data_IF_937651031407
#
_entry.id   IF_937651031407
#
_cell.length_a   1.000
_cell.length_b   1.000
_cell.length_c   1.000
_cell.angle_alpha   90.00
_cell.angle_beta   90.00
_cell.angle_gamma   90.00
#
_symmetry.space_group_name_H-M   'P 1'
#
loop_
_entity.id
_entity.type
_entity.pdbx_description
1 polymer ?
#
# COMPACT_ATOMS: atom_id res chain seq x y z
N UNK A 1 -10.22 -7.02 13.58
CA UNK A 1 -10.06 -6.92 14.77
C UNK A 1 -10.05 -8.14 15.49
N UNK A 2 -10.85 -9.45 15.57
CA UNK A 2 -10.73 -10.78 16.28
C UNK A 2 -9.14 -11.16 16.20
N UNK A 3 -8.26 -11.10 14.84
CA UNK A 3 -6.92 -11.91 14.99
C UNK A 3 -5.94 -10.89 15.28
N UNK A 4 -6.44 -9.59 15.60
CA UNK A 4 -5.67 -8.96 16.75
C UNK A 4 -5.40 -9.17 18.09
N UNK A 5 -6.79 -9.45 18.35
CA UNK A 5 -7.29 -10.28 19.88
C UNK A 5 -6.75 -11.38 20.01
N UNK A 6 -6.62 -12.33 18.53
CA UNK A 6 -5.84 -13.38 19.17
C UNK A 6 -3.93 -13.48 19.13
N UNK A 7 -4.05 -12.19 18.40
CA UNK A 7 -2.47 -11.95 19.01
C UNK A 7 -1.30 -12.08 18.28
N UNK A 8 -1.86 -12.25 16.37
CA UNK A 8 -0.94 -12.21 15.70
C UNK A 8 -0.15 -11.27 15.26
N UNK A 9 0.85 -11.36 15.09
CA UNK A 9 1.55 -10.03 14.96
C UNK A 9 1.83 -9.71 13.29
N UNK A 10 1.20 -10.21 12.17
CA UNK A 10 1.16 -10.04 10.72
C UNK A 10 -0.06 -10.55 10.36
N UNK A 11 -0.66 -9.78 9.55
CA UNK A 11 -1.74 -10.20 8.97
C UNK A 11 -1.82 -9.39 7.44
N UNK A 12 -2.10 -10.16 6.37
CA UNK A 12 -2.81 -9.78 4.92
C UNK A 12 -3.91 -8.80 5.02
N UNK A 13 -4.18 -7.90 4.14
CA UNK A 13 -4.88 -6.30 4.56
C UNK A 13 -5.01 -5.72 3.52
N UNK A 14 -4.63 -6.46 2.25
CA UNK A 14 -4.94 -5.18 1.14
C UNK A 14 -3.79 -5.01 0.36
N UNK A 15 -3.99 -4.49 -0.96
CA UNK A 15 -2.93 -3.41 -1.57
C UNK A 15 -3.77 -2.69 -2.07
N UNK A 16 -4.83 -2.42 -2.53
CA UNK A 16 -5.49 -1.56 -3.46
C UNK A 16 -4.90 -1.89 -4.70
N UNK A 17 -4.05 -1.95 -4.89
CA UNK A 17 -3.38 -2.00 -6.83
C UNK A 17 -3.19 -3.12 -7.17
N UNK A 18 -3.43 -3.99 -6.21
CA UNK A 18 -2.80 -5.85 -6.73
C UNK A 18 -4.29 -5.89 -7.50
N UNK A 19 -3.39 -7.38 -7.57
CA UNK A 19 -4.56 -8.33 -8.11
C UNK A 19 -5.55 -8.67 -7.33
N UNK A 20 -5.87 -8.71 -5.90
CA UNK A 20 -6.59 -8.76 -5.29
C UNK A 20 -7.79 -7.74 -5.01
N UNK A 21 -8.66 -8.18 -4.51
CA UNK A 21 -10.13 -7.46 -4.07
C UNK A 21 -9.24 -6.40 -3.09
N UNK A 22 -9.92 -5.26 -3.05
CA UNK A 22 -9.69 -3.82 -2.06
C UNK A 22 -9.93 -2.46 -2.39
N UNK A 23 -11.31 -2.36 -2.10
CA UNK A 23 -11.47 -0.77 -2.15
C UNK A 23 -10.17 0.33 -1.58
N UNK A 24 -10.04 0.82 -1.89
CA UNK A 24 -9.20 2.39 -1.02
C UNK A 24 -10.05 2.51 0.46
N UNK A 25 -11.26 3.02 0.21
CA UNK A 25 -11.98 3.17 1.69
C UNK A 25 -11.95 2.28 2.70
N UNK A 26 -12.08 0.92 1.89
CA UNK A 26 -12.20 -0.61 2.82
C UNK A 26 -10.95 -1.26 4.09
N UNK A 27 -9.95 -0.69 2.64
CA UNK A 27 -8.67 -1.42 2.77
C UNK A 27 -8.00 -0.25 4.10
N UNK A 28 -8.38 1.40 3.87
CA UNK A 28 -7.72 1.72 4.83
C UNK A 28 -8.33 2.08 6.25
N UNK A 29 -9.59 1.43 6.48
CA UNK A 29 -10.52 0.72 7.38
C UNK A 29 -9.65 -0.29 8.13
N UNK A 30 -9.35 -0.96 7.40
CA UNK A 30 -8.61 -2.36 7.95
C UNK A 30 -7.45 -2.13 8.74
N UNK A 31 -6.45 -1.17 8.05
CA UNK A 31 -5.27 -0.32 8.59
C UNK A 31 -5.30 0.14 9.78
N UNK A 32 -6.65 0.88 9.69
CA UNK A 32 -6.53 1.64 11.16
C UNK A 32 -7.36 1.09 11.75
N UNK A 33 -7.88 -0.47 11.62
CA UNK A 33 -8.17 -1.21 12.53
C UNK A 33 -6.88 -1.92 13.32
N UNK A 34 -5.84 -2.04 12.52
CA UNK A 34 -5.02 -2.98 13.27
C UNK A 34 -3.83 -2.05 13.37
N UNK A 35 -3.50 -0.83 13.41
CA UNK A 35 -2.58 0.11 13.94
C UNK A 35 -2.99 1.18 14.68
N UNK A 36 -4.19 1.59 14.98
CA UNK A 36 -4.36 2.56 15.71
C UNK A 36 -4.37 1.97 17.21
N UNK A 37 -4.51 2.95 18.40
CA UNK A 37 -5.09 2.54 19.85
C UNK A 37 -6.09 2.47 20.16
N UNK A 38 -6.76 3.58 19.37
CA UNK A 38 -8.15 3.78 19.57
C UNK A 38 -9.08 4.29 17.90
N UNK A 39 -10.37 3.64 17.85
CA UNK A 39 -10.73 4.10 16.54
C UNK A 39 -11.85 4.67 16.93
N UNK A 40 -12.56 5.90 15.72
CA UNK A 40 -13.79 6.68 16.06
C UNK A 40 -14.37 6.43 15.05
N UNK A 41 -15.70 6.41 15.06
CA UNK A 41 -16.72 6.49 13.90
C UNK A 41 -16.11 7.20 12.40
N UNK A 42 -15.91 6.17 11.31
CA UNK A 42 -15.53 6.75 10.04
C UNK A 42 -16.57 5.90 9.63
N UNK A 43 -18.00 6.21 9.10
CA UNK A 43 -18.50 5.70 8.23
C UNK A 43 -17.85 5.29 6.61
N UNK A 44 -17.45 6.37 5.92
CA UNK A 44 -16.84 5.85 4.74
C UNK A 44 -15.77 4.75 4.69
N UNK A 45 -15.11 4.87 5.70
CA UNK A 45 -14.22 4.13 6.01
C UNK A 45 -14.59 2.47 6.55
N UNK A 46 -15.98 2.02 6.75
CA UNK A 46 -16.25 0.83 7.33
C UNK A 46 -16.11 0.97 8.76
N UNK A 47 -15.88 2.12 9.51
CA UNK A 47 -16.00 2.21 11.13
C UNK A 47 -16.70 2.95 12.41
N UNK A 48 -17.87 1.43 12.16
CA UNK A 48 -19.28 1.70 12.59
C UNK A 48 -19.61 2.16 14.16
N UNK A 49 -18.19 2.14 14.47
CA UNK A 49 -18.36 2.52 16.07
C UNK A 49 -17.09 2.77 17.00
N UNK A 50 -17.49 3.58 17.79
CA UNK A 50 -15.70 3.98 18.69
C UNK A 50 -15.97 2.72 19.24
N UNK A 51 -14.21 2.60 19.40
CA UNK A 51 -13.70 1.65 19.99
C UNK A 51 -11.92 1.82 20.93
N UNK A 52 -11.66 1.28 22.02
CA UNK A 52 -10.30 1.24 22.57
C UNK A 52 -9.82 0.21 22.28
N UNK A 53 -8.50 0.17 22.07
CA UNK A 53 -7.58 -1.15 21.94
C UNK A 53 -7.14 -1.58 23.18
N UNK A 54 -7.62 -1.00 24.74
CA UNK A 54 -7.44 -1.05 25.56
C UNK A 54 -5.55 -1.54 26.12
N UNK A 55 -4.92 -0.97 24.97
CA UNK A 55 -3.15 -1.09 24.94
C UNK A 55 -2.41 -2.17 24.41
N UNK A 56 -3.39 -3.03 23.94
CA UNK A 56 -3.17 -4.01 22.98
C UNK A 56 -2.60 -3.99 21.92
N UNK A 57 -1.22 -4.63 22.06
CA UNK A 57 -0.24 -4.11 20.76
C UNK A 57 -1.07 -3.83 19.39
N UNK A 58 -0.50 -3.20 18.75
CA UNK A 58 -0.61 -2.69 17.16
C UNK A 58 -0.45 -4.63 16.61
N UNK A 59 -1.01 -4.78 15.10
CA UNK A 59 -0.81 -6.02 14.31
C UNK A 59 -0.27 -5.23 13.11
N UNK A 60 1.01 -5.85 12.33
CA UNK A 60 1.52 -4.88 11.15
C UNK A 60 0.50 -5.47 10.17
N UNK A 61 0.07 -4.81 9.22
CA UNK A 61 -0.63 -5.11 7.97
C UNK A 61 -0.01 -5.89 6.97
N UNK A 62 0.08 -6.59 6.05
CA UNK A 62 0.79 -7.18 4.84
C UNK A 62 -0.43 -6.83 3.85
N UNK A 63 0.61 -6.34 2.90
CA UNK A 63 0.07 -6.16 1.51
C UNK A 63 0.76 -6.79 0.43
N UNK A 64 0.57 -7.66 0.15
CA UNK A 64 0.61 -9.15 -0.76
C UNK A 64 -0.24 -9.31 -1.86
N UNK A 65 -0.32 -9.49 -3.28
CA UNK A 65 -0.66 -10.08 -4.24
C UNK A 65 -0.66 -9.10 -5.75
N UNK A 66 0.00 -9.56 -6.22
CA UNK A 66 0.11 -9.02 -7.66
C UNK A 66 0.51 -7.26 -7.71
N UNK A 67 1.29 -7.12 -6.64
CA UNK A 67 2.09 -6.01 -6.78
C UNK A 67 3.35 -6.10 -7.69
N UNK A 68 4.04 -4.56 -8.00
CA UNK A 68 5.48 -4.63 -8.71
C UNK A 68 5.75 -3.08 -8.53
N UNK A 69 7.03 -2.37 -8.25
CA UNK A 69 7.77 -1.37 -7.93
C UNK A 69 7.18 -0.68 -8.57
N UNK A 70 6.98 -0.17 -9.67
CA UNK A 70 6.16 0.33 -10.36
C UNK A 70 5.01 1.30 -9.43
N UNK A 71 4.36 0.66 -8.74
CA UNK A 71 3.02 1.13 -7.91
C UNK A 71 3.24 1.61 -6.48
N UNK A 72 4.73 1.68 -6.10
CA UNK A 72 5.37 1.96 -5.20
C UNK A 72 4.97 3.55 -4.31
N UNK A 73 4.60 4.46 -5.10
CA UNK A 73 4.30 5.81 -4.56
C UNK A 73 2.57 5.54 -4.50
N UNK A 74 1.68 4.52 -5.15
CA UNK A 74 0.55 4.04 -4.78
C UNK A 74 0.61 3.28 -3.15
N UNK A 75 1.41 2.40 -3.14
CA UNK A 75 1.50 1.71 -2.24
C UNK A 75 1.53 2.76 -0.49
N UNK A 76 2.88 3.16 -1.13
CA UNK A 76 2.95 4.21 0.06
C UNK A 76 1.98 5.57 0.37
N UNK A 77 1.21 6.10 -0.52
CA UNK A 77 -0.10 6.83 -0.32
C UNK A 77 -0.96 6.28 0.42
N UNK A 78 -1.36 4.69 0.24
CA UNK A 78 -2.46 3.97 0.68
C UNK A 78 -1.98 3.71 2.47
N UNK A 79 -1.15 3.15 2.24
CA UNK A 79 -0.72 2.02 3.32
C UNK A 79 0.40 2.60 4.36
N UNK A 80 0.81 3.73 3.87
CA UNK A 80 2.22 3.99 5.00
C UNK A 80 3.14 3.44 5.31
N UNK A 81 3.51 3.60 6.43
CA UNK A 81 4.71 3.20 6.94
C UNK A 81 4.89 1.72 7.94
N UNK A 82 3.95 1.82 8.56
CA UNK A 82 3.80 0.00 9.26
C UNK A 82 2.88 -0.54 8.65
N UNK A 83 3.56 -1.12 7.35
CA UNK A 83 3.38 -1.97 6.19
C UNK A 83 4.33 -3.04 6.27
N UNK A 84 4.40 -4.82 5.73
CA UNK A 84 4.84 -5.27 4.78
C UNK A 84 4.58 -5.17 3.19
N UNK A 85 5.56 -4.73 2.35
CA UNK A 85 5.05 -5.02 1.01
C UNK A 85 5.58 -6.05 0.88
N UNK A 86 4.87 -7.14 0.00
CA UNK A 86 5.09 -8.63 -0.16
C UNK A 86 5.06 -8.53 -1.83
N UNK A 87 6.07 -8.74 -2.41
CA UNK A 87 6.85 -8.45 -3.93
C UNK A 87 6.90 -10.32 -4.33
N UNK A 88 6.34 -10.91 -4.25
CA UNK A 88 6.28 -12.28 -4.96
C UNK A 88 6.93 -12.63 -6.09
N UNK A 89 6.27 -12.37 -7.39
CA UNK A 89 6.29 -12.36 -8.61
C UNK A 89 7.30 -11.19 -9.19
N UNK A 90 6.86 -10.25 -8.15
CA UNK A 90 7.67 -9.07 -8.70
C UNK A 90 9.11 -8.92 -8.29
N UNK A 91 9.44 -10.42 -7.51
CA UNK A 91 10.63 -10.21 -7.25
C UNK A 91 11.39 -11.31 -8.02
N UNK A 92 10.71 -12.71 -7.76
CA UNK A 92 11.23 -13.63 -8.67
C UNK A 92 11.47 -13.75 -10.21
N UNK A 93 10.05 -12.83 -11.12
CA UNK A 93 10.03 -12.92 -12.12
C UNK A 93 10.59 -11.81 -12.68
N UNK A 94 11.74 -11.11 -11.99
CA UNK A 94 12.53 -10.83 -12.83
C UNK A 94 13.36 -11.20 -13.33
N UNK A 95 14.13 -10.38 -15.07
CA UNK A 95 14.88 -11.42 -15.72
C UNK A 95 16.32 -11.11 -15.47
N UNK A 96 16.72 -10.50 -14.72
CA UNK A 96 18.09 -10.29 -14.45
C UNK A 96 18.03 -11.19 -13.14
N UNK A 97 17.28 -12.37 -12.71
CA UNK A 97 17.45 -13.41 -11.83
C UNK A 97 16.88 -12.18 -10.16
N UNK A 98 16.66 -13.45 -9.02
CA UNK A 98 15.69 -12.57 -8.32
C UNK A 98 16.70 -12.15 -7.18
N UNK A 99 18.31 -11.54 -7.35
CA UNK A 99 18.74 -10.63 -6.09
C UNK A 99 18.61 -9.35 -7.14
N UNK A 100 18.52 -9.39 -8.54
CA UNK A 100 18.26 -8.03 -9.36
C UNK A 100 16.34 -7.72 -8.84
N UNK A 101 15.59 -8.71 -8.79
CA UNK A 101 14.39 -8.33 -8.19
C UNK A 101 13.96 -7.53 -7.25
N UNK A 102 14.64 -8.24 -6.09
CA UNK A 102 14.79 -8.16 -4.93
C UNK A 102 15.92 -6.36 -4.34
N UNK A 103 16.52 -5.82 -5.33
CA UNK A 103 17.28 -4.94 -5.48
C UNK A 103 16.01 -3.87 -6.12
N UNK A 104 16.08 -4.00 -7.03
CA UNK A 104 14.63 -3.33 -7.66
C UNK A 104 13.76 -2.83 -6.73
N UNK A 105 12.96 -3.49 -6.47
CA UNK A 105 11.97 -3.35 -5.16
C UNK A 105 12.61 -2.44 -4.10
N UNK A 106 13.89 -2.83 -3.28
CA UNK A 106 14.13 -2.00 -2.27
C UNK A 106 14.44 -0.85 -2.61
N UNK A 107 15.51 -0.70 -3.34
CA UNK A 107 15.60 0.90 -4.35
C UNK A 107 13.99 1.87 -4.31
N UNK A 108 13.03 1.34 -4.84
CA UNK A 108 12.27 2.00 -5.26
C UNK A 108 11.17 2.58 -3.93
N UNK A 109 11.39 1.47 -3.26
CA UNK A 109 10.79 1.99 -1.69
C UNK A 109 11.97 2.90 -0.94
N UNK A 110 13.08 2.99 -0.86
CA UNK A 110 14.21 4.13 -0.02
C UNK A 110 13.83 5.01 -1.21
N UNK A 111 14.01 5.08 -2.26
CA UNK A 111 13.74 6.25 -3.19
C UNK A 111 12.06 7.43 -2.89
N UNK A 112 11.58 6.24 -2.62
CA UNK A 112 10.22 6.77 -2.55
C UNK A 112 9.85 7.59 -1.50
N UNK A 113 10.39 6.81 -0.10
CA UNK A 113 10.05 7.09 0.70
C UNK A 113 11.24 8.54 1.28
N UNK A 114 12.64 8.54 0.47
CA UNK A 114 13.05 9.82 0.81
C UNK A 114 12.55 10.96 0.16
N UNK A 115 11.88 10.93 -1.20
CA UNK A 115 10.77 12.19 -2.10
C UNK A 115 10.07 12.13 -1.42
N UNK A 116 9.00 11.70 -1.19
CA UNK A 116 8.25 11.84 0.29
C UNK A 116 8.65 12.41 2.11
N UNK A 117 9.58 12.30 2.18
CA UNK A 117 10.02 12.90 3.45
C UNK A 117 10.87 14.10 2.88
N UNK A 118 11.21 14.45 2.01
CA UNK A 118 11.96 15.77 1.46
C UNK A 118 10.44 16.47 0.69
N UNK A 119 9.31 16.27 1.14
CA UNK A 119 7.95 17.04 0.93
C UNK A 119 7.82 17.23 -0.29
N UNK A 120 8.05 16.28 -1.45
CA UNK A 120 7.62 15.87 -3.10
C UNK A 120 6.14 15.58 -2.84
N UNK A 121 5.59 16.28 -3.89
CA UNK A 121 4.18 15.24 -4.36
C UNK A 121 4.27 13.90 -5.03
N UNK A 122 4.89 12.87 -3.94
CA UNK A 122 5.29 11.43 -4.31
C UNK A 122 4.20 11.01 -5.29
N UNK A 123 2.90 11.42 -4.78
CA UNK A 123 1.72 11.00 -5.47
C UNK A 123 1.43 11.35 -6.97
N UNK A 124 1.59 12.37 -7.59
CA UNK A 124 1.75 13.17 -8.61
C UNK A 124 3.40 12.79 -9.46
N UNK A 125 4.54 12.78 -8.35
CA UNK A 125 5.41 12.76 -8.98
C UNK A 125 5.89 11.45 -9.21
N UNK A 126 4.94 10.16 -8.74
CA UNK A 126 5.89 8.75 -8.46
C UNK A 126 6.71 8.05 -9.57
N UNK A 127 6.25 8.52 -10.39
CA UNK A 127 6.71 7.63 -11.62
C UNK A 127 7.91 8.16 -12.04
N UNK A 128 8.13 9.69 -11.87
CA UNK A 128 9.28 10.49 -12.60
C UNK A 128 10.69 10.00 -10.94
N UNK A 129 10.06 9.72 -9.61
CA UNK A 129 10.95 9.83 -8.90
C UNK A 129 11.41 8.40 -8.62
N UNK A 130 10.36 7.40 -9.63
CA UNK A 130 11.47 5.95 -10.10
C UNK A 130 11.96 5.96 -11.19
N UNK A 131 12.08 6.87 -11.79
CA UNK A 131 12.47 7.06 -13.20
C UNK A 131 13.97 7.32 -13.04
N UNK A 132 13.99 8.65 -12.13
CA UNK A 132 15.10 8.93 -11.43
C UNK A 132 16.01 8.12 -11.12
N UNK A 133 15.78 7.58 -9.72
CA UNK A 133 16.51 6.65 -9.24
C UNK A 133 16.50 5.28 -10.47
N UNK A 134 16.01 4.46 -11.19
CA UNK A 134 16.46 4.12 -12.02
C UNK A 134 17.64 4.52 -13.36
N UNK A 135 17.79 5.53 -13.13
CA UNK A 135 19.11 6.09 -14.02
C UNK A 135 20.16 5.08 -13.83
N UNK A 136 20.62 5.52 -12.67
CA UNK A 136 21.56 4.71 -11.65
C UNK A 136 21.22 3.23 -11.02
N UNK A 137 20.36 2.54 -11.59
CA UNK A 137 19.79 1.54 -10.80
C UNK A 137 19.57 0.49 -12.18
N UNK A 138 20.46 -0.50 -12.46
CA UNK A 138 19.78 -1.25 -13.69
C UNK A 138 19.25 -1.84 -13.61
N UNK A 139 18.65 -2.62 -12.29
CA UNK A 139 17.75 -3.78 -11.70
C UNK A 139 16.30 -2.90 -11.44
N UNK A 140 16.08 -1.66 -11.01
CA UNK A 140 15.49 -0.92 -10.93
C UNK A 140 14.32 -0.35 -12.36
N UNK A 141 15.65 -0.03 -13.18
CA UNK A 141 15.13 0.27 -14.48
C UNK A 141 14.75 -0.98 -15.58
N UNK A 142 15.29 -2.34 -15.43
CA UNK A 142 14.34 -3.60 -16.28
C UNK A 142 12.97 -3.72 -15.34
N UNK A 143 13.27 -3.74 -14.06
CA UNK A 143 12.13 -3.79 -13.39
C UNK A 143 10.78 -3.06 -13.94
N UNK A 144 11.04 -1.82 -14.30
CA UNK A 144 10.15 -0.59 -14.52
C UNK A 144 9.30 -1.02 -16.11
N UNK A 145 10.47 -1.22 -16.79
CA UNK A 145 10.56 -1.52 -18.19
C UNK A 145 9.49 -2.59 -18.56
N UNK A 146 9.44 -3.84 -17.36
CA UNK A 146 8.82 -5.06 -17.77
C UNK A 146 7.60 -4.91 -17.00
N UNK A 147 6.71 -4.10 -16.70
CA UNK A 147 5.84 -4.24 -15.84
C UNK A 147 5.49 -2.64 -15.82
N UNK A 148 5.97 -1.81 -16.22
CA UNK A 148 5.10 -0.60 -16.21
C UNK A 148 3.56 -0.42 -17.18
N UNK A 149 2.91 -1.28 -17.83
CA UNK A 149 1.79 -0.84 -18.68
C UNK A 149 0.89 -2.43 -17.75
N UNK A 150 1.03 -3.42 -16.54
CA UNK A 150 0.44 -3.76 -15.41
C UNK A 150 -0.31 -3.49 -14.75
N UNK A 151 -1.29 -3.23 -14.83
CA UNK A 151 -2.46 -2.68 -13.93
C UNK A 151 -3.56 -3.70 -13.33
N UNK A 152 -4.34 -3.91 -12.85
CA UNK A 152 -5.44 -4.67 -12.21
C UNK A 152 -6.77 -3.78 -11.68
N UNK A 153 -7.79 -3.36 -13.05
CA UNK A 153 -8.57 -2.39 -12.39
C UNK A 153 -10.04 -3.34 -12.96
N UNK A 154 -10.50 -3.34 -11.64
CA UNK A 154 -12.00 -3.66 -11.86
C UNK A 154 -12.53 -3.32 -10.98
N UNK A 155 -14.18 -3.41 -10.84
CA UNK A 155 -15.19 -2.99 -10.44
C UNK A 155 -15.19 -3.41 -9.21
N UNK A 156 -15.14 -2.93 -7.82
CA UNK A 156 -14.78 -3.79 -6.25
C UNK A 156 -16.39 -3.95 -6.04
N UNK A 157 -16.28 -5.56 -5.43
CA UNK A 157 -17.17 -5.33 -5.16
C UNK A 157 -17.38 -5.18 -3.32
N UNK A 158 -16.44 -4.83 -2.77
CA UNK A 158 -16.78 -4.30 -1.23
C UNK A 158 -16.65 -3.03 -1.23
N UNK A 159 -17.67 -2.43 -1.49
CA UNK A 159 -17.52 -1.11 -1.31
C UNK A 159 -18.21 -0.43 -0.32
N UNK A 160 -17.76 0.92 0.12
CA UNK A 160 -18.92 1.52 1.55
C UNK A 160 -19.78 2.20 1.01
N UNK A 161 -21.39 2.08 2.09
CA UNK A 161 -22.24 2.49 1.95
C UNK A 161 -22.36 4.21 1.49
N UNK A 162 -21.45 4.61 2.88
CA UNK A 162 -21.21 5.89 2.66
C UNK A 162 -20.16 6.49 1.81
N UNK A 163 -19.95 7.44 1.12
CA UNK A 163 -19.20 8.29 0.55
C UNK A 163 -19.63 10.04 1.04
N UNK A 164 -18.76 10.12 1.28
CA UNK A 164 -18.33 12.16 1.81
C UNK A 164 -18.81 12.60 0.73
N UNK A 165 -19.96 13.13 0.91
CA UNK A 165 -20.73 14.24 -0.15
C UNK A 165 -20.06 15.31 0.17
N UNK A 166 -19.34 15.85 -0.77
CA UNK A 166 -18.79 17.68 -0.53
C UNK A 166 -19.62 18.49 -0.28
N UNK A 167 -20.23 18.63 1.32
CA UNK A 167 -20.78 20.00 1.17
C UNK A 167 -20.44 21.32 1.07
N UNK A 168 -21.07 21.81 -0.56
CA UNK A 168 -20.34 23.10 -0.92
C UNK A 168 -20.55 24.01 0.12
N UNK A 169 -19.55 24.95 0.40
CA UNK A 169 -19.85 25.83 1.39
C UNK A 169 -20.48 26.92 0.85
N UNK A 170 -22.02 27.22 1.18
CA UNK A 170 -22.51 28.26 0.99
C UNK A 170 -22.27 29.61 2.10
#
# INVERSE_FOLDING_TARGET
>A
KWMRMCGVDHIHAGTVVGKLEGDPLMVKGFYNTLLLTELKVNLAEGLFFDMDWASLRKCVPVASGGIHCGQMHQLLYYLGDDVVLQFGGGTIGHPDGIQSGATANRVALEAMVLARNEGRDYVAEGPEILRTAAATCGPLKTALDLWKDITFEYTSTDTPDFVDTPTGSR
#
